data_IF_260370236378
#
_entry.id   IF_260370236378
#
_cell.length_a   1.000
_cell.length_b   1.000
_cell.length_c   1.000
_cell.angle_alpha   90.00
_cell.angle_beta   90.00
_cell.angle_gamma   90.00
#
_symmetry.space_group_name_H-M   'P 1'
#
loop_
_entity.id
_entity.type
_entity.pdbx_description
1 polymer ?
#
# COMPACT_ATOMS: atom_id res chain seq x y z
N UNK A 1 45.68 -24.14 55.00
CA UNK A 1 46.98 -23.40 55.66
C UNK A 1 47.59 -22.57 54.84
N UNK A 2 47.39 -20.92 55.07
CA UNK A 2 48.05 -19.77 54.82
C UNK A 2 48.29 -19.18 53.17
N UNK A 3 48.19 -17.91 52.95
CA UNK A 3 48.26 -16.65 53.52
C UNK A 3 48.16 -15.52 52.50
N UNK A 4 47.61 -14.27 52.96
CA UNK A 4 48.14 -13.09 52.53
C UNK A 4 48.72 -12.99 51.36
N UNK A 5 48.29 -11.84 50.68
CA UNK A 5 48.93 -10.45 50.31
C UNK A 5 50.40 -10.17 49.94
N UNK A 6 50.41 -9.56 48.71
CA UNK A 6 51.58 -8.32 48.92
C UNK A 6 51.68 -7.76 47.44
N UNK A 7 50.80 -6.21 47.68
CA UNK A 7 50.60 -5.54 46.62
C UNK A 7 51.71 -4.83 46.37
N UNK A 8 52.31 -3.68 45.48
CA UNK A 8 52.98 -2.84 45.30
C UNK A 8 54.50 -2.49 44.94
N UNK A 9 55.06 -1.62 43.94
CA UNK A 9 54.42 -0.33 43.28
C UNK A 9 56.05 0.21 42.39
N UNK A 10 56.05 0.99 41.56
CA UNK A 10 56.80 1.98 41.14
C UNK A 10 55.98 2.49 39.81
N UNK A 11 55.18 3.39 39.31
CA UNK A 11 55.20 4.93 39.53
C UNK A 11 56.21 5.47 38.48
N UNK A 12 55.42 6.23 37.76
CA UNK A 12 56.18 7.86 37.44
C UNK A 12 55.01 8.16 36.25
N UNK A 13 54.15 9.28 36.43
CA UNK A 13 54.44 11.16 36.24
C UNK A 13 53.94 10.96 34.95
N UNK A 14 52.93 12.23 34.99
CA UNK A 14 52.13 12.90 34.22
C UNK A 14 52.42 14.35 34.27
N UNK A 15 52.69 14.81 33.03
CA UNK A 15 52.52 16.48 32.95
C UNK A 15 51.54 16.85 32.28
N UNK A 16 50.94 18.07 32.81
CA UNK A 16 49.29 18.78 32.30
C UNK A 16 49.62 19.34 31.34
N UNK A 17 48.94 19.75 30.05
CA UNK A 17 47.96 21.55 30.22
C UNK A 17 48.60 21.83 28.59
N UNK A 18 47.44 22.31 27.74
CA UNK A 18 47.54 22.64 26.62
C UNK A 18 46.28 22.76 25.42
N UNK A 19 45.42 23.72 25.44
CA UNK A 19 44.41 23.88 25.10
C UNK A 19 44.94 24.28 23.17
N UNK A 20 44.95 23.59 22.50
CA UNK A 20 45.35 23.99 21.36
C UNK A 20 44.78 23.27 19.69
N UNK A 21 43.47 22.55 20.10
CA UNK A 21 42.68 21.62 18.79
C UNK A 21 41.52 22.34 18.90
N UNK A 22 41.18 23.63 18.79
CA UNK A 22 39.67 24.17 18.16
C UNK A 22 40.12 25.66 17.58
N UNK A 23 41.08 25.55 15.91
CA UNK A 23 40.94 27.11 15.60
C UNK A 23 40.99 26.85 13.57
N UNK A 24 40.60 25.47 12.78
CA UNK A 24 40.26 24.99 11.85
C UNK A 24 38.43 24.73 11.49
N UNK A 25 38.31 25.94 12.24
CA UNK A 25 36.31 26.25 11.75
C UNK A 25 36.95 26.95 10.09
N UNK A 26 36.31 26.95 9.01
CA UNK A 26 35.56 27.45 8.58
C UNK A 26 34.33 27.22 6.70
N UNK A 27 33.37 27.75 7.21
CA UNK A 27 31.91 27.06 6.66
C UNK A 27 32.25 27.79 4.88
N UNK A 28 31.19 27.35 4.16
CA UNK A 28 30.68 27.66 2.95
C UNK A 28 31.49 26.27 1.86
N UNK A 29 30.41 25.77 1.08
CA UNK A 29 28.91 26.41 0.34
C UNK A 29 28.24 24.88 -0.11
N UNK A 30 26.61 25.15 -0.05
CA UNK A 30 25.73 24.74 -0.38
C UNK A 30 26.12 24.04 -1.74
N UNK A 31 25.34 23.13 -2.24
CA UNK A 31 25.53 22.32 -3.68
C UNK A 31 26.25 21.90 -3.95
N UNK A 32 26.43 20.54 -3.85
CA UNK A 32 26.71 19.22 -4.39
C UNK A 32 25.65 18.27 -4.49
N UNK A 33 24.61 18.66 -5.33
CA UNK A 33 23.25 17.46 -5.88
C UNK A 33 24.15 16.90 -7.06
N UNK A 34 25.00 15.65 -6.57
CA UNK A 34 24.79 14.51 -7.12
C UNK A 34 23.30 13.99 -7.61
N UNK A 35 22.98 13.71 -8.73
CA UNK A 35 21.65 13.24 -8.77
C UNK A 35 21.84 12.06 -8.57
N UNK A 36 21.08 11.65 -7.56
CA UNK A 36 20.62 10.31 -7.48
C UNK A 36 19.37 10.17 -8.16
N UNK A 37 19.77 8.97 -8.98
CA UNK A 37 18.71 8.72 -10.30
C UNK A 37 17.48 8.56 -9.23
N UNK A 38 17.03 9.11 -9.64
CA UNK A 38 15.23 9.24 -9.08
C UNK A 38 14.76 7.95 -8.89
N UNK A 39 14.46 7.26 -7.30
CA UNK A 39 13.41 5.99 -7.55
C UNK A 39 12.51 5.78 -7.77
N UNK A 40 11.89 7.10 -8.42
CA UNK A 40 10.94 7.67 -9.20
C UNK A 40 10.73 6.94 -10.39
N UNK A 41 11.22 6.58 -10.86
CA UNK A 41 11.57 6.29 -12.45
C UNK A 41 12.04 4.64 -12.89
N UNK A 42 11.69 3.84 -11.62
CA UNK A 42 11.82 2.22 -12.21
C UNK A 42 10.44 1.46 -11.69
N UNK A 43 9.53 1.67 -11.21
CA UNK A 43 8.39 0.68 -11.45
C UNK A 43 7.62 1.29 -12.98
N UNK A 44 7.60 0.44 -13.51
CA UNK A 44 6.06 0.24 -14.20
C UNK A 44 4.90 -0.68 -13.65
N UNK A 45 4.54 -0.10 -12.16
CA UNK A 45 3.57 -0.63 -10.83
C UNK A 45 2.59 -1.14 -11.90
N UNK A 46 2.97 -2.51 -12.45
CA UNK A 46 1.77 -2.93 -12.72
C UNK A 46 0.63 -2.73 -11.96
N UNK A 47 -0.85 -2.11 -12.09
CA UNK A 47 -1.46 -2.07 -11.10
C UNK A 47 -1.97 -3.73 -11.04
N UNK A 48 -2.09 -3.73 -10.00
CA UNK A 48 -2.16 -4.80 -8.73
C UNK A 48 -3.97 -5.60 -9.80
N UNK A 49 -4.81 -4.79 -10.07
CA UNK A 49 -6.33 -5.09 -10.37
C UNK A 49 -6.28 -5.41 -11.87
N UNK A 50 -4.89 -4.58 -12.79
CA UNK A 50 -4.75 -4.85 -14.10
C UNK A 50 -3.98 -6.07 -14.11
N UNK A 51 -2.97 -6.70 -13.16
CA UNK A 51 -2.61 -7.75 -13.12
C UNK A 51 -3.88 -9.02 -13.00
N UNK A 52 -4.40 -8.69 -12.32
CA UNK A 52 -5.69 -9.42 -11.63
C UNK A 52 -6.55 -9.73 -13.09
N UNK A 53 -7.36 -8.87 -13.67
CA UNK A 53 -7.57 -8.56 -14.87
C UNK A 53 -7.32 -9.83 -15.51
N UNK A 54 -6.01 -9.30 -16.67
CA UNK A 54 -4.94 -9.82 -17.20
C UNK A 54 -5.22 -11.38 -16.78
N UNK A 55 -4.87 -11.54 -15.81
CA UNK A 55 -4.79 -13.09 -15.09
C UNK A 55 -6.23 -13.75 -15.36
N UNK A 56 -7.22 -13.55 -15.22
CA UNK A 56 -8.65 -14.31 -15.37
C UNK A 56 -8.55 -14.64 -16.45
N UNK A 57 -7.71 -14.71 -17.97
CA UNK A 57 -7.91 -15.11 -18.96
C UNK A 57 -7.00 -16.70 -19.08
N UNK A 58 -5.87 -16.68 -17.93
CA UNK A 58 -5.30 -18.27 -17.71
C UNK A 58 -5.86 -18.61 -16.75
N UNK A 59 -6.93 -18.47 -16.40
CA UNK A 59 -7.86 -19.45 -15.32
C UNK A 59 -8.32 -20.91 -15.78
N UNK A 60 -7.70 -21.75 -15.10
CA UNK A 60 -8.07 -23.24 -15.59
C UNK A 60 -8.78 -24.15 -14.43
N UNK A 61 -10.52 -24.82 -14.90
CA UNK A 61 -10.79 -25.54 -13.81
C UNK A 61 -9.47 -26.56 -12.95
N UNK A 62 -8.25 -26.97 -13.40
CA UNK A 62 -7.44 -27.68 -12.54
C UNK A 62 -6.52 -27.10 -11.19
N UNK A 63 -5.58 -26.40 -11.91
CA UNK A 63 -5.39 -25.02 -11.03
C UNK A 63 -6.20 -23.97 -10.31
N UNK A 64 -7.29 -23.37 -10.51
CA UNK A 64 -7.98 -22.53 -10.20
C UNK A 64 -9.17 -22.84 -10.04
N UNK A 65 -9.53 -23.87 -9.33
CA UNK A 65 -11.07 -24.48 -9.05
C UNK A 65 -12.08 -23.73 -8.88
N UNK A 66 -11.88 -22.61 -8.16
CA UNK A 66 -13.12 -21.79 -7.20
C UNK A 66 -13.66 -20.80 -7.97
N UNK A 67 -12.19 -20.35 -8.67
CA UNK A 67 -12.23 -19.16 -9.36
C UNK A 67 -13.00 -19.47 -10.80
N UNK A 68 -12.44 -20.59 -11.91
CA UNK A 68 -12.98 -21.73 -12.72
C UNK A 68 -14.34 -21.83 -12.74
N UNK A 69 -15.12 -22.35 -10.84
CA UNK A 69 -16.16 -22.23 -10.74
C UNK A 69 -17.42 -21.33 -10.82
N UNK A 70 -16.64 -19.52 -10.64
CA UNK A 70 -17.00 -18.64 -10.94
C UNK A 70 -17.39 -17.94 -12.02
N UNK A 71 -16.64 -18.01 -12.31
CA UNK A 71 -16.22 -17.77 -14.29
C UNK A 71 -17.32 -18.90 -14.89
N UNK A 72 -17.47 -20.27 -14.56
CA UNK A 72 -18.52 -20.80 -15.47
C UNK A 72 -20.07 -20.47 -14.58
N UNK A 73 -19.73 -19.66 -13.85
CA UNK A 73 -21.67 -19.16 -12.74
C UNK A 73 -21.97 -17.89 -13.78
N UNK A 74 -23.33 -18.02 -13.82
CA UNK A 74 -24.05 -17.04 -13.79
C UNK A 74 -23.39 -15.33 -13.54
N UNK A 75 -23.73 -14.08 -14.10
CA UNK A 75 -23.32 -12.81 -13.11
C UNK A 75 -24.18 -12.38 -12.67
N UNK A 76 -25.68 -13.43 -12.10
CA UNK A 76 -26.08 -13.55 -10.59
C UNK A 76 -25.43 -14.12 -9.97
N UNK A 77 -24.34 -15.25 -9.87
CA UNK A 77 -23.75 -15.52 -8.81
C UNK A 77 -22.05 -14.69 -8.65
N UNK A 78 -22.04 -14.29 -9.27
CA UNK A 78 -21.33 -13.03 -9.10
C UNK A 78 -21.77 -11.63 -8.87
N UNK A 79 -22.39 -10.89 -9.28
CA UNK A 79 -23.27 -9.76 -7.76
C UNK A 79 -23.31 -10.11 -6.48
N UNK A 80 -23.79 -11.82 -6.20
CA UNK A 80 -23.98 -11.96 -4.99
C UNK A 80 -22.90 -11.97 -4.14
N UNK A 81 -22.04 -12.81 -4.44
CA UNK A 81 -20.62 -12.72 -4.28
C UNK A 81 -20.03 -11.11 -3.53
N UNK A 82 -20.02 -10.07 -4.86
CA UNK A 82 -19.69 -9.15 -4.35
C UNK A 82 -20.61 -8.27 -3.64
N UNK A 83 -22.05 -8.27 -3.41
CA UNK A 83 -22.56 -7.75 -2.32
C UNK A 83 -22.41 -8.46 -1.08
N UNK A 84 -22.12 -9.53 -0.89
CA UNK A 84 -21.71 -10.29 0.69
C UNK A 84 -20.21 -9.47 0.62
N UNK A 85 -19.03 -9.14 -0.10
CA UNK A 85 -17.66 -8.94 0.57
C UNK A 85 -18.06 -7.24 0.71
N UNK A 86 -18.67 -6.57 0.15
CA UNK A 86 -19.44 -5.59 0.37
C UNK A 86 -20.34 -4.86 1.79
N UNK A 87 -20.79 -6.18 2.29
CA UNK A 87 -21.30 -6.32 3.78
C UNK A 87 -20.51 -6.55 4.58
N UNK A 88 -19.63 -7.31 4.03
CA UNK A 88 -18.26 -7.72 4.94
C UNK A 88 -17.39 -6.63 5.79
N UNK A 89 -16.94 -5.89 4.58
CA UNK A 89 -16.09 -4.31 4.62
C UNK A 89 -16.88 -3.67 5.57
N UNK A 90 -18.59 -3.30 5.19
CA UNK A 90 -19.12 -2.20 6.20
C UNK A 90 -19.16 -2.99 7.64
N UNK A 91 -19.34 -4.36 7.82
CA UNK A 91 -19.36 -4.91 8.69
C UNK A 91 -18.29 -4.97 9.45
N UNK A 92 -16.93 -5.28 9.36
CA UNK A 92 -15.79 -5.01 9.94
C UNK A 92 -15.39 -3.48 9.80
N UNK A 93 -15.85 -2.30 9.24
CA UNK A 93 -15.50 -1.23 9.39
C UNK A 93 -16.15 -0.48 10.61
N UNK A 94 -17.19 -1.43 10.57
CA UNK A 94 -18.36 -0.85 11.65
C UNK A 94 -17.77 -1.39 13.24
N UNK A 95 -17.07 -2.42 13.71
CA UNK A 95 -16.68 -2.86 14.65
C UNK A 95 -14.87 -2.76 14.95
N UNK A 96 -14.88 -1.39 13.97
CA UNK A 96 -13.29 -0.74 14.30
C UNK A 96 -12.42 -2.22 13.88
N UNK A 97 -12.24 -2.74 13.05
CA UNK A 97 -11.42 -4.03 12.75
C UNK A 97 -10.52 -4.01 11.44
N UNK A 98 -9.55 -3.03 11.44
CA UNK A 98 -8.82 -3.05 10.38
C UNK A 98 -8.18 -3.91 9.55
N UNK A 99 -7.85 -4.92 10.36
CA UNK A 99 -6.99 -6.09 9.93
C UNK A 99 -8.42 -6.70 8.94
N UNK A 100 -9.43 -6.67 9.47
CA UNK A 100 -10.74 -7.30 8.15
C UNK A 100 -11.30 -6.73 7.29
N UNK A 101 -11.06 -5.18 7.69
CA UNK A 101 -11.59 -4.33 6.50
C UNK A 101 -10.85 -3.92 5.51
N UNK A 102 -9.16 -4.70 5.42
CA UNK A 102 -8.20 -4.96 4.56
C UNK A 102 -8.57 -5.97 3.88
N UNK A 103 -9.02 -7.27 4.54
CA UNK A 103 -8.77 -8.44 4.21
C UNK A 103 -10.32 -8.41 2.86
N UNK A 104 -11.40 -8.10 3.70
CA UNK A 104 -12.87 -7.89 2.75
C UNK A 104 -12.95 -7.33 1.51
N UNK A 105 -11.93 -5.80 1.86
CA UNK A 105 -11.84 -4.76 0.81
C UNK A 105 -10.98 -5.56 -0.26
N UNK A 106 -9.94 -6.50 0.10
CA UNK A 106 -9.26 -7.20 -1.21
C UNK A 106 -10.21 -8.24 -1.74
N UNK A 107 -11.11 -8.42 -0.92
CA UNK A 107 -12.16 -9.71 -1.64
C UNK A 107 -12.85 -9.19 -2.77
N UNK A 108 -13.43 -7.74 -1.83
CA UNK A 108 -14.72 -7.13 -2.84
C UNK A 108 -13.98 -6.45 -3.82
N UNK A 109 -12.97 -6.30 -3.91
CA UNK A 109 -11.59 -5.58 -5.59
C UNK A 109 -11.60 -6.55 -6.06
N UNK A 110 -11.42 -8.03 -5.60
CA UNK A 110 -11.40 -9.09 -6.72
C UNK A 110 -12.87 -9.44 -7.35
N UNK A 111 -13.92 -9.70 -6.25
CA UNK A 111 -15.13 -9.83 -7.10
C UNK A 111 -15.80 -8.98 -7.78
N UNK A 112 -15.05 -7.52 -7.96
CA UNK A 112 -15.41 -6.41 -8.42
C UNK A 112 -14.71 -6.61 -9.65
N UNK A 113 -13.48 -7.11 -10.08
CA UNK A 113 -12.45 -7.50 -11.26
C UNK A 113 -13.27 -8.50 -12.01
N UNK A 114 -13.47 -9.54 -10.94
CA UNK A 114 -14.02 -10.70 -12.01
C UNK A 114 -15.38 -10.12 -12.66
N UNK A 115 -16.51 -9.56 -12.26
CA UNK A 115 -18.05 -9.49 -12.37
C UNK A 115 -17.68 -8.36 -13.56
N UNK A 116 -16.47 -7.06 -13.57
CA UNK A 116 -15.77 -6.28 -14.82
C UNK A 116 -15.39 -7.07 -15.86
N UNK A 117 -14.52 -8.09 -15.57
CA UNK A 117 -14.24 -9.28 -16.51
C UNK A 117 -15.26 -9.57 -17.18
N UNK A 118 -16.07 -10.54 -16.99
CA UNK A 118 -17.59 -10.78 -17.20
C UNK A 118 -18.61 -9.44 -18.01
N UNK A 119 -18.37 -8.78 -17.70
CA UNK A 119 -19.28 -7.35 -18.33
C UNK A 119 -18.38 -6.74 -19.82
N UNK A 120 -17.34 -7.81 -19.60
CA UNK A 120 -16.44 -7.07 -20.99
C UNK A 120 -15.59 -5.40 -20.71
N UNK A 121 -15.95 -4.98 -19.45
CA UNK A 121 -15.31 -3.78 -18.65
C UNK A 121 -13.83 -3.82 -18.75
N UNK A 122 -12.85 -2.96 -18.74
CA UNK A 122 -11.74 -2.95 -18.31
C UNK A 122 -11.46 -1.94 -17.31
N UNK A 123 -10.32 -2.27 -16.59
CA UNK A 123 -10.04 -1.43 -15.28
C UNK A 123 -9.30 -0.05 -15.65
N UNK A 124 -9.13 0.18 -17.19
CA UNK A 124 -8.55 1.63 -17.89
C UNK A 124 -9.84 2.53 -17.96
N UNK A 125 -11.32 1.70 -18.59
CA UNK A 125 -12.42 2.45 -18.59
C UNK A 125 -12.94 3.09 -17.06
N UNK A 126 -12.78 2.19 -16.04
CA UNK A 126 -13.05 2.59 -14.72
C UNK A 126 -12.58 3.71 -14.15
N UNK A 127 -11.27 3.47 -14.53
CA UNK A 127 -10.26 4.74 -14.17
C UNK A 127 -10.57 5.83 -14.94
N UNK A 128 -11.03 6.24 -15.87
CA UNK A 128 -11.34 7.23 -16.75
C UNK A 128 -12.49 7.62 -16.30
N UNK A 129 -13.49 6.65 -16.05
CA UNK A 129 -14.94 7.24 -15.08
C UNK A 129 -14.23 7.95 -13.63
N UNK A 130 -13.37 7.47 -13.09
CA UNK A 130 -12.86 7.88 -11.85
C UNK A 130 -12.35 9.39 -11.71
N UNK A 131 -11.37 9.71 -12.72
CA UNK A 131 -10.90 10.84 -13.34
C UNK A 131 -12.19 11.74 -13.74
N UNK A 132 -13.00 11.82 -14.69
CA UNK A 132 -13.73 12.53 -15.14
C UNK A 132 -14.42 12.86 -13.91
N UNK A 133 -14.94 12.21 -13.00
CA UNK A 133 -15.85 12.61 -11.44
C UNK A 133 -14.52 13.34 -10.59
N UNK A 134 -13.17 12.98 -10.52
CA UNK A 134 -12.25 13.84 -9.66
C UNK A 134 -12.35 14.95 -10.43
N UNK A 135 -12.56 15.03 -11.72
CA UNK A 135 -12.26 16.54 -12.70
C UNK A 135 -13.76 17.49 -12.52
N UNK A 136 -14.60 16.75 -12.28
CA UNK A 136 -16.21 17.42 -12.16
C UNK A 136 -16.70 18.02 -10.58
N UNK A 137 -15.77 16.58 -9.91
CA UNK A 137 -16.36 17.21 -8.64
C UNK A 137 -15.08 17.76 -7.81
N UNK A 138 -13.91 17.33 -8.06
CA UNK A 138 -12.98 17.38 -7.12
C UNK A 138 -13.17 15.90 -6.29
N UNK A 139 -11.42 15.48 -5.85
CA UNK A 139 -10.99 14.25 -5.93
C UNK A 139 -11.77 13.93 -4.59
N UNK A 140 -11.77 14.88 -3.62
CA UNK A 140 -12.91 14.68 -1.91
C UNK A 140 -14.44 14.66 -2.32
N UNK A 141 -14.79 14.96 -3.03
CA UNK A 141 -16.31 15.92 -3.10
C UNK A 141 -16.97 14.03 -3.70
N UNK A 142 -17.96 14.61 -2.52
CA UNK A 142 -19.35 13.11 -2.62
C UNK A 142 -20.23 14.18 -4.16
N UNK A 143 -20.68 13.27 -4.79
CA UNK A 143 -22.10 13.51 -5.75
C UNK A 143 -22.97 14.19 -5.09
N UNK A 144 -23.21 15.15 -5.22
CA UNK A 144 -24.65 16.17 -5.09
C UNK A 144 -25.78 15.18 -4.58
N UNK A 145 -26.71 14.96 -3.95
CA UNK A 145 -27.90 14.27 -3.83
C UNK A 145 -28.48 14.82 -4.54
N UNK A 146 -29.52 13.95 -5.66
CA UNK A 146 -30.40 14.47 -6.93
C UNK A 146 -31.56 15.04 -5.89
N UNK A 147 -32.01 16.39 -5.48
CA UNK A 147 -33.17 17.06 -5.07
C UNK A 147 -34.46 16.22 -5.01
N UNK A 148 -35.22 15.65 -4.29
CA UNK A 148 -36.30 14.97 -4.30
C UNK A 148 -37.50 16.06 -4.88
N UNK A 149 -37.85 15.53 -6.35
CA UNK A 149 -38.90 15.96 -6.88
C UNK A 149 -39.74 16.16 -5.75
N UNK A 150 -40.36 17.30 -5.22
CA UNK A 150 -41.69 17.73 -5.05
C UNK A 150 -42.69 17.50 -5.85
N UNK A 151 -43.55 16.39 -5.29
CA UNK A 151 -44.46 15.96 -5.99
C UNK A 151 -45.70 16.01 -4.92
#
# INVERSE_FOLDING_TARGET
MSAFNRHDHVASSIPLCGADELRLLRLASANDTTPVPSAVAQRAETDEITRLYKALDLVRPDTNPRTAQLLDGSRRKMGQKLIEEASEVAFEGLRNRSRGVIRESADLIYHLVVLWRECGVTPDEVWDAMRERADMLGIAEKLPKRPKSQE
#
